data_IF_899480579821
#
_entry.id   IF_899480579821
#
_cell.length_a   1.000
_cell.length_b   1.000
_cell.length_c   1.000
_cell.angle_alpha   90.00
_cell.angle_beta   90.00
_cell.angle_gamma   90.00
#
_symmetry.space_group_name_H-M   'P 1'
#
loop_
_entity.id
_entity.type
_entity.pdbx_description
1 polymer ?
#
# COMPACT_ATOMS: atom_id res chain seq x y z
N UNK A 1 13.81 -41.29 -43.71
CA UNK A 1 13.65 -39.91 -43.15
C UNK A 1 13.65 -39.67 -42.27
N UNK A 2 14.28 -39.46 -41.15
CA UNK A 2 14.21 -39.61 -39.84
C UNK A 2 15.27 -38.70 -38.63
N UNK A 3 16.63 -38.26 -39.23
CA UNK A 3 17.92 -37.96 -38.60
C UNK A 3 17.66 -36.15 -38.87
N UNK A 4 16.68 -35.52 -39.30
CA UNK A 4 16.56 -34.11 -39.57
C UNK A 4 15.90 -33.43 -38.52
N UNK A 5 14.95 -34.24 -38.06
CA UNK A 5 13.80 -34.27 -37.31
C UNK A 5 14.13 -33.74 -35.60
N UNK A 6 15.52 -34.43 -35.80
CA UNK A 6 15.56 -34.51 -33.80
C UNK A 6 16.64 -33.22 -33.74
N UNK A 7 17.68 -32.66 -34.80
CA UNK A 7 18.41 -31.13 -35.10
C UNK A 7 17.26 -30.83 -34.61
N UNK A 8 16.44 -30.44 -35.52
CA UNK A 8 15.54 -28.91 -35.33
C UNK A 8 14.86 -29.14 -33.48
N UNK A 9 14.39 -30.72 -33.41
CA UNK A 9 13.53 -30.31 -32.16
C UNK A 9 14.55 -29.85 -30.70
N UNK A 10 16.02 -30.38 -31.18
CA UNK A 10 16.64 -29.87 -30.03
C UNK A 10 17.32 -28.71 -29.89
N UNK A 11 17.40 -28.40 -31.50
CA UNK A 11 16.84 -26.66 -31.40
C UNK A 11 16.03 -25.81 -30.67
N UNK A 12 15.01 -26.44 -30.97
CA UNK A 12 13.66 -25.89 -30.89
C UNK A 12 13.64 -25.85 -29.01
N UNK A 13 13.78 -27.06 -28.43
CA UNK A 13 13.69 -27.31 -26.77
C UNK A 13 14.83 -26.19 -26.39
N UNK A 14 16.02 -26.03 -26.98
CA UNK A 14 17.16 -24.94 -26.79
C UNK A 14 16.57 -23.79 -26.61
N UNK A 15 16.12 -22.86 -27.73
CA UNK A 15 15.54 -21.91 -28.33
C UNK A 15 14.23 -21.46 -26.51
N UNK A 16 13.47 -22.63 -26.59
CA UNK A 16 12.25 -22.41 -25.79
C UNK A 16 12.53 -22.68 -24.39
N UNK A 17 14.30 -23.42 -23.91
CA UNK A 17 14.51 -23.47 -22.50
C UNK A 17 15.35 -22.04 -22.45
N UNK A 18 15.90 -21.03 -23.88
CA UNK A 18 16.55 -19.69 -23.30
C UNK A 18 15.41 -18.93 -23.18
N UNK A 19 14.42 -19.18 -23.94
CA UNK A 19 13.62 -17.68 -23.28
C UNK A 19 12.75 -17.95 -22.05
N UNK A 20 12.43 -18.88 -21.92
CA UNK A 20 12.26 -19.55 -20.19
C UNK A 20 12.91 -19.00 -19.18
N UNK A 21 14.56 -19.19 -19.49
CA UNK A 21 15.60 -18.79 -18.88
C UNK A 21 15.23 -17.12 -18.72
N UNK A 22 15.42 -16.75 -19.76
CA UNK A 22 15.41 -15.03 -20.39
C UNK A 22 14.47 -14.27 -19.41
N UNK A 23 13.10 -14.76 -19.91
CA UNK A 23 12.08 -14.21 -18.89
C UNK A 23 12.26 -14.35 -17.51
N UNK A 24 12.41 -15.77 -17.29
CA UNK A 24 12.41 -15.81 -15.92
C UNK A 24 13.40 -14.99 -15.10
N UNK A 25 15.03 -14.68 -15.50
CA UNK A 25 15.81 -13.88 -15.04
C UNK A 25 15.36 -12.50 -14.94
N UNK A 26 14.37 -11.69 -16.03
CA UNK A 26 14.03 -10.78 -16.17
C UNK A 26 12.65 -10.38 -15.25
N UNK A 27 11.99 -11.32 -15.54
CA UNK A 27 10.59 -11.22 -14.54
C UNK A 27 10.49 -11.38 -13.35
N UNK A 28 11.58 -12.44 -12.78
CA UNK A 28 11.87 -12.59 -11.37
C UNK A 28 11.97 -11.44 -10.89
N UNK A 29 13.06 -10.54 -11.53
CA UNK A 29 13.78 -9.35 -11.20
C UNK A 29 12.36 -8.58 -10.70
N UNK A 30 11.96 -8.16 -11.46
CA UNK A 30 10.31 -7.44 -11.52
C UNK A 30 9.40 -7.68 -10.48
N UNK A 31 9.41 -8.99 -10.26
CA UNK A 31 8.19 -9.64 -9.50
C UNK A 31 8.97 -9.90 -8.01
N UNK A 32 9.96 -9.15 -7.81
CA UNK A 32 10.07 -9.06 -6.22
C UNK A 32 9.67 -8.08 -5.98
N UNK A 33 8.57 -7.91 -5.52
CA UNK A 33 7.64 -6.83 -4.64
C UNK A 33 8.24 -7.45 -3.21
N UNK A 34 9.72 -6.93 -2.70
CA UNK A 34 10.47 -7.53 -2.18
C UNK A 34 11.97 -6.65 -1.31
N UNK A 35 11.49 -5.20 -1.71
CA UNK A 35 12.52 -4.50 -0.91
C UNK A 35 11.51 -2.95 -0.25
N UNK A 36 10.39 -3.27 0.82
CA UNK A 36 10.13 -2.64 1.22
C UNK A 36 10.76 -2.64 2.55
N UNK A 37 11.02 -1.19 2.84
CA UNK A 37 12.06 -1.16 3.80
C UNK A 37 10.81 -1.27 4.98
N UNK A 38 10.97 -2.31 5.94
CA UNK A 38 10.06 -2.55 6.88
C UNK A 38 10.50 -1.56 8.15
N UNK A 39 9.12 -0.69 8.29
CA UNK A 39 8.88 0.60 8.79
C UNK A 39 8.64 0.27 10.24
N UNK A 40 9.99 -0.10 10.99
CA UNK A 40 9.96 -0.40 12.53
C UNK A 40 9.12 0.69 13.29
N UNK A 41 8.03 0.32 13.60
CA UNK A 41 7.08 1.48 14.29
C UNK A 41 8.12 1.88 15.47
N UNK A 42 8.65 3.53 15.60
CA UNK A 42 9.42 3.87 16.68
C UNK A 42 8.06 4.09 17.29
N UNK A 43 8.61 3.88 18.97
CA UNK A 43 7.79 4.52 20.09
C UNK A 43 7.96 5.94 20.41
N UNK A 44 6.56 6.51 20.10
CA UNK A 44 6.86 8.38 20.58
C UNK A 44 7.62 8.45 21.33
N UNK A 45 8.28 9.80 20.76
CA UNK A 45 9.67 10.09 22.02
C UNK A 45 9.30 10.75 22.99
N UNK A 46 7.59 10.86 23.21
CA UNK A 46 6.76 11.42 24.24
C UNK A 46 5.70 10.36 24.67
N UNK A 47 5.42 10.10 26.05
CA UNK A 47 4.40 9.25 26.40
C UNK A 47 3.18 10.34 26.29
N UNK A 48 2.31 9.64 26.08
CA UNK A 48 0.72 10.77 26.00
C UNK A 48 0.19 10.87 27.08
N UNK A 49 0.65 12.87 27.37
CA UNK A 49 -0.14 13.70 28.29
C UNK A 49 -1.42 14.42 28.32
N UNK A 50 -2.02 14.86 29.10
CA UNK A 50 -2.82 15.59 29.11
C UNK A 50 -2.04 16.73 29.36
N UNK A 51 -2.96 18.29 28.37
CA UNK A 51 -2.44 19.34 28.14
C UNK A 51 -2.45 20.56 29.66
N UNK A 52 -1.80 21.26 28.86
CA UNK A 52 -1.72 22.18 30.48
C UNK A 52 -3.15 22.75 30.98
N UNK A 53 -4.18 22.51 30.30
CA UNK A 53 -5.61 23.47 30.42
C UNK A 53 -6.39 21.83 30.78
N UNK A 54 -5.46 20.74 31.14
CA UNK A 54 -6.06 18.97 31.65
C UNK A 54 -7.14 18.10 30.62
N UNK A 55 -7.25 19.53 29.31
CA UNK A 55 -7.72 18.81 28.30
C UNK A 55 -6.92 17.64 27.33
N UNK A 56 -7.91 16.63 26.89
CA UNK A 56 -7.06 15.58 25.62
C UNK A 56 -7.86 15.23 24.60
N UNK A 57 -7.48 15.24 23.58
CA UNK A 57 -8.48 15.43 22.26
C UNK A 57 -7.88 14.21 21.52
N UNK A 58 -9.04 13.33 21.45
CA UNK A 58 -9.14 11.76 20.65
C UNK A 58 -9.33 12.29 19.24
N UNK A 59 -9.18 12.32 18.00
CA UNK A 59 -9.67 12.11 17.17
C UNK A 59 -9.84 10.45 16.34
N UNK A 60 -10.92 10.22 16.36
CA UNK A 60 -11.20 8.71 15.92
C UNK A 60 -11.95 8.58 14.34
N UNK A 61 -10.82 7.60 13.59
CA UNK A 61 -10.93 7.30 12.62
C UNK A 61 -11.66 5.72 12.07
N UNK A 62 -12.91 5.60 11.24
CA UNK A 62 -13.81 4.73 11.78
C UNK A 62 -13.78 3.97 10.17
N UNK A 63 -13.36 2.71 9.86
CA UNK A 63 -14.05 2.39 8.87
C UNK A 63 -13.74 2.82 7.31
N UNK A 64 -12.12 3.23 7.71
CA UNK A 64 -12.25 4.37 5.99
C UNK A 64 -12.25 3.14 4.68
N UNK A 65 -11.98 1.78 5.16
CA UNK A 65 -11.63 0.81 3.83
C UNK A 65 -10.55 1.19 3.16
N UNK A 66 -9.38 1.79 3.28
CA UNK A 66 -8.59 2.11 2.67
C UNK A 66 -7.65 1.18 2.07
N UNK A 67 -7.68 1.37 0.69
CA UNK A 67 -6.77 0.93 -0.16
C UNK A 67 -5.46 1.50 -0.40
N UNK A 68 -4.48 0.90 -1.84
CA UNK A 68 -3.53 1.47 -1.89
C UNK A 68 -3.82 2.30 -2.90
N UNK A 69 -4.03 3.87 -2.74
CA UNK A 69 -4.16 4.77 -2.90
C UNK A 69 -4.65 4.77 -4.39
N UNK A 70 -3.40 4.93 -5.42
CA UNK A 70 -4.30 5.28 -6.75
C UNK A 70 -4.31 3.73 -7.91
N UNK A 71 -3.95 2.87 -6.79
CA UNK A 71 -3.97 1.46 -7.51
C UNK A 71 -5.26 0.47 -7.09
N UNK A 72 -6.04 1.45 -6.15
CA UNK A 72 -6.94 0.38 -5.46
C UNK A 72 -8.33 0.94 -6.54
N UNK A 73 -8.96 0.39 -7.12
CA UNK A 73 -10.44 0.96 -7.98
C UNK A 73 -11.40 0.68 -7.01
N UNK A 74 -12.36 2.40 -6.46
CA UNK A 74 -13.33 2.41 -5.65
C UNK A 74 -14.22 1.38 -6.39
N UNK A 75 -15.20 0.66 -5.15
CA UNK A 75 -16.39 -0.21 -5.10
C UNK A 75 -17.80 0.65 -4.81
N UNK A 76 -18.76 0.34 -5.34
CA UNK A 76 -19.83 0.68 -4.95
C UNK A 76 -19.79 2.05 -4.67
N UNK A 77 -19.12 3.08 -5.62
CA UNK A 77 -19.83 4.35 -6.26
C UNK A 77 -20.33 4.99 -7.29
N UNK A 78 -21.15 5.48 -7.79
CA UNK A 78 -21.78 6.15 -8.62
C UNK A 78 -20.72 6.54 -10.08
N UNK A 79 -21.44 5.92 -11.16
CA UNK A 79 -20.82 5.97 -12.64
C UNK A 79 -19.92 7.28 -12.58
N UNK A 80 -20.56 8.72 -12.36
CA UNK A 80 -19.71 9.83 -12.39
C UNK A 80 -18.73 10.07 -11.44
N UNK A 81 -18.25 9.25 -10.65
CA UNK A 81 -17.54 9.22 -9.39
C UNK A 81 -16.34 8.77 -9.24
N UNK A 82 -16.11 7.13 -10.24
CA UNK A 82 -15.27 6.42 -10.76
C UNK A 82 -13.67 7.41 -10.93
N UNK A 83 -13.74 8.33 -11.82
CA UNK A 83 -12.74 9.08 -12.30
C UNK A 83 -11.90 10.56 -11.24
N UNK A 84 -12.72 10.36 -10.23
CA UNK A 84 -12.25 11.04 -8.99
C UNK A 84 -11.97 10.30 -7.59
N UNK A 85 -12.54 9.03 -7.54
CA UNK A 85 -12.33 8.24 -6.68
C UNK A 85 -10.84 7.63 -6.33
N UNK A 86 -10.24 7.89 -4.66
CA UNK A 86 -9.26 7.45 -4.26
C UNK A 86 -9.11 7.61 -3.31
N UNK A 87 -8.69 6.60 -2.34
CA UNK A 87 -7.97 6.72 -0.98
C UNK A 87 -7.15 7.90 -0.89
N UNK A 88 -6.35 8.67 -2.18
CA UNK A 88 -5.67 9.52 -1.96
C UNK A 88 -6.34 10.87 -1.58
N UNK A 89 -8.30 11.19 -1.44
CA UNK A 89 -8.97 12.09 -1.06
C UNK A 89 -9.08 11.70 0.24
N UNK A 90 -9.14 10.63 0.68
CA UNK A 90 -9.46 10.04 2.02
C UNK A 90 -8.18 10.77 2.55
N UNK A 91 -6.58 10.56 2.05
CA UNK A 91 -5.88 11.04 2.82
C UNK A 91 -5.87 12.41 2.87
N UNK A 92 -5.60 13.12 1.88
CA UNK A 92 -5.79 14.61 2.09
C UNK A 92 -6.94 15.15 3.23
N UNK A 93 -7.87 14.46 2.78
CA UNK A 93 -9.14 15.01 3.92
C UNK A 93 -8.55 14.58 5.28
N UNK A 94 -8.07 13.53 5.74
CA UNK A 94 -7.74 13.37 6.96
C UNK A 94 -6.34 13.99 7.45
N UNK A 95 -5.59 14.57 6.61
CA UNK A 95 -4.33 15.69 7.16
C UNK A 95 -5.11 16.98 6.83
N UNK A 96 -5.78 17.09 6.56
CA UNK A 96 -6.85 18.48 6.84
C UNK A 96 -7.40 18.85 8.44
N UNK A 97 -8.15 17.47 8.76
CA UNK A 97 -9.00 17.30 9.88
C UNK A 97 -7.81 17.23 10.71
N UNK A 98 -6.59 16.19 10.82
CA UNK A 98 -5.57 16.37 11.64
C UNK A 98 -5.37 17.41 11.93
N UNK A 99 -4.80 18.68 11.28
CA UNK A 99 -4.18 19.92 11.37
C UNK A 99 -5.04 20.65 12.10
N UNK A 100 -6.55 20.80 11.60
CA UNK A 100 -7.60 21.81 11.99
C UNK A 100 -7.57 20.84 13.33
N UNK A 101 -7.92 20.34 13.88
CA UNK A 101 -8.70 19.66 15.55
C UNK A 101 -7.58 19.47 15.98
N UNK A 102 -6.30 19.63 15.53
CA UNK A 102 -4.72 19.31 16.41
C UNK A 102 -5.12 18.77 17.56
N UNK A 103 -5.14 17.23 16.92
CA UNK A 103 -5.47 15.92 18.21
C UNK A 103 -4.48 15.50 18.98
N UNK A 104 -4.78 15.06 20.56
CA UNK A 104 -3.35 14.74 20.88
C UNK A 104 -3.01 12.96 20.66
N UNK A 105 -3.75 12.37 20.22
CA UNK A 105 -4.11 10.82 19.77
C UNK A 105 -5.31 10.83 18.60
N UNK A 106 -4.70 10.36 17.59
CA UNK A 106 -5.46 9.95 16.70
C UNK A 106 -5.57 7.90 16.54
N UNK A 107 -6.93 7.85 17.08
CA UNK A 107 -7.79 6.11 17.03
C UNK A 107 -8.23 6.04 15.69
N UNK A 108 -7.21 4.75 14.92
CA UNK A 108 -7.80 3.72 14.18
C UNK A 108 -8.55 3.21 14.32
N UNK A 109 -10.18 2.76 13.56
CA UNK A 109 -11.02 1.80 14.83
C UNK A 109 -11.70 1.10 13.30
N UNK A 110 -12.26 0.07 13.51
CA UNK A 110 -12.74 -0.90 12.55
C UNK A 110 -11.65 -1.66 11.85
N UNK A 111 -12.37 -2.29 10.23
CA UNK A 111 -12.09 -3.66 9.40
C UNK A 111 -10.50 -2.67 8.52
N UNK A 112 -9.49 -2.31 9.17
CA UNK A 112 -8.42 -2.07 8.30
C UNK A 112 -8.47 -3.50 7.52
N UNK A 113 -8.82 -3.48 6.12
CA UNK A 113 -8.38 -4.57 5.20
C UNK A 113 -7.31 -5.12 4.72
N UNK A 114 -5.93 -4.61 4.95
CA UNK A 114 -4.32 -4.57 4.98
C UNK A 114 -3.81 -4.15 6.35
N UNK A 115 -3.00 -4.63 6.96
CA UNK A 115 -1.90 -4.54 7.82
C UNK A 115 -1.02 -3.47 7.17
N UNK A 116 -0.57 -3.81 5.92
CA UNK A 116 0.45 -3.15 5.37
C UNK A 116 -0.23 -1.81 4.85
N UNK A 117 -1.31 -1.28 5.32
CA UNK A 117 -1.94 -0.12 4.93
C UNK A 117 -2.09 0.75 5.83
N UNK A 118 -2.24 -0.26 6.93
CA UNK A 118 -2.62 0.65 8.32
C UNK A 118 -0.97 1.64 8.90
N UNK A 119 0.17 1.30 8.37
CA UNK A 119 1.49 1.72 8.27
C UNK A 119 1.94 2.77 7.99
N UNK A 120 1.16 2.98 6.44
CA UNK A 120 0.95 4.26 5.00
C UNK A 120 -0.11 5.13 5.78
N UNK A 121 -1.05 4.64 6.76
CA UNK A 121 -2.41 5.41 7.38
C UNK A 121 -1.69 6.15 8.58
N UNK A 122 -0.50 5.62 9.22
CA UNK A 122 -0.23 5.97 10.79
C UNK A 122 1.06 7.13 10.24
N UNK A 123 1.52 6.82 9.03
CA UNK A 123 2.02 8.07 8.38
C UNK A 123 2.04 9.26 8.10
N UNK A 124 0.39 9.54 7.92
CA UNK A 124 -0.43 10.69 7.85
C UNK A 124 -0.40 11.65 9.26
N UNK A 125 -0.13 10.69 10.13
CA UNK A 125 -0.18 11.33 11.63
C UNK A 125 1.90 11.87 11.62
N UNK A 126 2.69 10.89 11.53
CA UNK A 126 4.21 11.18 11.58
C UNK A 126 5.01 12.53 10.78
N UNK A 127 4.07 12.65 9.86
CA UNK A 127 4.49 14.40 9.15
C UNK A 127 4.26 15.32 10.01
N UNK A 128 4.17 15.42 11.83
CA UNK A 128 3.37 16.64 12.73
C UNK A 128 4.63 17.01 13.41
#
# INVERSE_FOLDING_TARGET
MEAQNWKHSFLYLTFLLAILHLTHNHLSRKLFLGNETVRIKKNPDLPLRFRSDGTFKILQVADMHYGIGSVTRCRDVLASEFDFCSDLNTTRFLKRIIQAENPDFVAFTGAMSNWSIAAEVAAITAER
#
